data_IF_269784845635
#
_entry.id   IF_269784845635
#
_cell.length_a   1.000
_cell.length_b   1.000
_cell.length_c   1.000
_cell.angle_alpha   90.00
_cell.angle_beta   90.00
_cell.angle_gamma   90.00
#
_symmetry.space_group_name_H-M   'P 1'
#
loop_
_entity.id
_entity.type
_entity.pdbx_description
1 polymer ?
#
# COMPACT_ATOMS: atom_id res chain seq x y z
N UNK A 1 1.84 9.57 -4.84
CA UNK A 1 1.65 8.97 -5.55
C UNK A 1 2.55 8.27 -6.76
N UNK A 2 2.10 7.08 -7.17
CA UNK A 2 2.87 6.16 -8.28
C UNK A 2 3.44 5.05 -8.67
N UNK A 3 4.03 4.04 -9.33
CA UNK A 3 4.12 3.03 -9.62
C UNK A 3 4.44 2.28 -8.66
N UNK A 4 4.68 0.93 -8.48
CA UNK A 4 5.53 0.23 -7.47
C UNK A 4 7.27 -0.05 -7.18
N UNK A 5 7.98 0.69 -6.70
CA UNK A 5 9.45 0.77 -6.62
C UNK A 5 10.01 1.83 -7.45
N UNK A 6 9.08 2.86 -7.60
CA UNK A 6 9.08 3.86 -7.83
C UNK A 6 10.25 4.79 -6.93
N UNK A 7 10.15 4.39 -5.25
CA UNK A 7 10.88 5.23 -4.29
C UNK A 7 10.23 6.20 -3.73
N UNK A 8 9.15 6.00 -3.83
CA UNK A 8 7.92 6.39 -2.81
C UNK A 8 8.11 6.49 -1.38
N UNK A 9 8.24 5.22 -0.83
CA UNK A 9 8.59 5.24 0.63
C UNK A 9 9.45 5.63 1.14
N UNK A 10 11.00 5.23 0.46
CA UNK A 10 12.08 6.10 0.93
C UNK A 10 12.04 7.55 0.98
N UNK A 11 11.64 8.60 -0.46
CA UNK A 11 11.13 9.62 -0.09
C UNK A 11 9.85 10.74 0.98
N UNK A 12 9.01 10.14 0.58
CA UNK A 12 8.28 10.10 1.59
C UNK A 12 8.34 10.16 3.55
N UNK A 13 9.64 9.37 3.70
CA UNK A 13 9.70 8.94 4.76
C UNK A 13 10.75 9.79 5.41
N UNK A 14 11.83 10.45 4.27
CA UNK A 14 12.89 11.56 4.41
C UNK A 14 12.27 12.82 4.64
N UNK A 15 10.98 12.35 4.19
CA UNK A 15 10.36 14.16 3.92
C UNK A 15 9.74 14.24 5.10
N UNK A 16 8.90 13.43 5.64
CA UNK A 16 8.16 13.32 6.91
C UNK A 16 8.88 13.17 7.89
N UNK A 17 10.02 13.07 8.20
CA UNK A 17 10.94 13.10 9.30
C UNK A 17 11.76 14.77 9.37
N UNK A 18 12.12 14.74 8.19
CA UNK A 18 12.45 16.48 7.84
C UNK A 18 11.63 17.58 8.23
N UNK A 19 10.38 17.29 8.38
CA UNK A 19 8.60 18.29 8.31
C UNK A 19 8.31 18.25 9.74
N UNK A 20 8.46 17.13 10.24
CA UNK A 20 8.22 16.48 11.55
C UNK A 20 6.56 15.93 11.45
N UNK A 21 6.56 15.26 10.39
CA UNK A 21 4.82 15.13 9.96
C UNK A 21 4.86 13.21 10.09
N UNK A 22 3.53 13.18 10.11
CA UNK A 22 3.37 11.36 10.31
C UNK A 22 3.78 11.06 8.72
N UNK A 23 4.40 9.67 9.01
CA UNK A 23 4.70 9.20 7.49
C UNK A 23 3.52 8.07 7.45
N UNK A 24 2.88 8.33 6.20
CA UNK A 24 2.00 6.49 6.59
C UNK A 24 1.42 5.99 5.10
N UNK A 25 2.38 4.58 5.12
CA UNK A 25 2.39 3.82 4.49
C UNK A 25 0.61 3.07 4.08
N UNK A 26 -0.18 3.57 3.00
CA UNK A 26 -1.05 3.02 2.94
C UNK A 26 -1.21 1.56 1.95
N UNK A 27 -0.29 1.46 1.73
CA UNK A 27 0.22 0.22 1.09
C UNK A 27 0.02 -1.43 2.06
N UNK A 28 0.90 -0.50 3.30
CA UNK A 28 0.70 -1.66 4.52
C UNK A 28 -0.47 -1.67 5.35
N UNK A 29 -1.57 -0.81 4.95
CA UNK A 29 -2.92 -0.53 5.51
C UNK A 29 -3.55 -1.82 4.35
N UNK A 30 -3.31 -1.93 3.37
CA UNK A 30 -4.10 -2.80 2.09
C UNK A 30 -3.46 -3.95 2.80
N UNK A 31 -2.07 -4.47 2.64
CA UNK A 31 -1.55 -5.43 2.75
C UNK A 31 -2.11 -6.39 4.28
N UNK A 32 -2.53 -5.36 5.21
CA UNK A 32 -2.85 -5.60 6.32
C UNK A 32 -4.64 -6.11 6.17
N UNK A 33 -5.50 -5.56 5.00
CA UNK A 33 -6.57 -6.84 4.54
C UNK A 33 -6.25 -7.83 3.89
N UNK A 34 -5.15 -7.90 2.93
CA UNK A 34 -5.09 -9.08 2.32
C UNK A 34 -4.25 -10.16 3.41
N UNK A 35 -3.78 -9.44 4.51
CA UNK A 35 -3.14 -10.94 5.07
C UNK A 35 -4.71 -11.20 6.14
N UNK A 36 -5.49 -10.39 6.68
CA UNK A 36 -6.51 -11.14 7.28
C UNK A 36 -7.27 -11.96 6.09
N UNK A 37 -7.54 -11.46 5.22
CA UNK A 37 -8.46 -12.47 4.28
C UNK A 37 -7.90 -14.18 3.72
N UNK A 38 -6.19 -13.90 3.97
CA UNK A 38 -5.78 -15.13 3.55
C UNK A 38 -5.75 -16.21 4.69
N UNK A 39 -5.70 -15.15 6.32
CA UNK A 39 -5.87 -16.45 7.61
C UNK A 39 -7.33 -16.40 7.70
N UNK A 40 -8.32 -16.41 7.10
CA UNK A 40 -9.79 -16.84 6.51
C UNK A 40 -9.80 -18.05 5.64
N UNK A 41 -8.66 -18.04 4.81
CA UNK A 41 -9.42 -18.83 3.59
C UNK A 41 -9.97 -18.40 2.70
N UNK A 42 -10.30 -16.84 2.90
CA UNK A 42 -11.52 -16.81 1.39
C UNK A 42 -11.13 -16.29 0.38
N UNK A 43 -11.64 -16.76 -0.82
CA UNK A 43 -11.06 -16.45 -2.22
C UNK A 43 -10.87 -14.85 -2.60
N UNK A 44 -9.70 -14.37 -2.56
CA UNK A 44 -9.40 -12.65 -2.93
C UNK A 44 -10.07 -12.34 -4.19
N UNK A 45 -10.24 -12.89 -4.78
CA UNK A 45 -11.43 -13.00 -6.33
C UNK A 45 -12.75 -12.59 -6.44
N UNK A 46 -13.55 -13.01 -4.63
CA UNK A 46 -14.52 -13.05 -4.78
C UNK A 46 -14.74 -11.56 -3.87
N UNK A 47 -15.44 -10.67 -4.85
CA UNK A 47 -15.42 -9.40 -3.88
C UNK A 47 -16.81 -9.46 -2.81
N UNK A 48 -17.74 -10.44 -2.94
CA UNK A 48 -18.68 -10.79 -1.71
C UNK A 48 -18.29 -11.17 -0.59
N UNK A 49 -17.70 -12.27 -0.85
CA UNK A 49 -16.77 -12.94 0.60
C UNK A 49 -15.85 -11.78 1.44
N UNK A 50 -15.14 -11.15 0.47
CA UNK A 50 -14.19 -10.52 1.17
C UNK A 50 -14.78 -9.74 1.97
N UNK A 51 -15.99 -8.78 1.15
CA UNK A 51 -16.78 -8.02 1.73
C UNK A 51 -17.45 -8.43 3.50
N UNK A 52 -18.25 -9.85 3.19
CA UNK A 52 -18.57 -10.00 4.32
C UNK A 52 -17.57 -10.28 5.27
N UNK A 53 -16.47 -10.34 5.48
CA UNK A 53 -15.53 -10.46 6.44
C UNK A 53 -15.14 -8.97 6.96
N UNK A 54 -15.74 -8.03 6.05
CA UNK A 54 -14.83 -6.45 6.63
C UNK A 54 -15.99 -6.27 8.58
N UNK A 55 -17.16 -6.42 8.61
CA UNK A 55 -17.62 -6.65 9.58
C UNK A 55 -17.04 -6.65 11.16
N UNK A 56 -16.14 -7.93 10.82
CA UNK A 56 -15.29 -8.51 11.94
C UNK A 56 -13.91 -8.04 11.77
N UNK A 57 -13.72 -7.28 10.99
CA UNK A 57 -12.06 -6.69 11.17
C UNK A 57 -12.26 -5.29 11.77
N UNK A 58 -11.30 -5.32 12.39
CA UNK A 58 -10.42 -3.65 12.92
C UNK A 58 -9.00 -3.60 12.65
N UNK A 59 -8.89 -2.56 11.85
CA UNK A 59 -7.52 -2.51 10.89
C UNK A 59 -7.00 -1.18 12.46
N UNK A 60 -5.92 -0.89 12.89
CA UNK A 60 -5.52 0.06 13.41
C UNK A 60 -4.30 0.57 12.88
N UNK A 61 -3.97 1.46 12.44
CA UNK A 61 -2.31 1.90 12.30
C UNK A 61 -1.70 2.53 13.95
N UNK A 62 -0.76 2.11 14.22
CA UNK A 62 -0.08 2.66 15.43
C UNK A 62 1.50 3.14 15.08
N UNK A 63 1.76 4.35 15.67
CA UNK A 63 3.04 4.94 15.96
C UNK A 63 4.10 4.24 16.98
N UNK A 64 5.05 3.16 17.07
CA UNK A 64 6.20 3.06 18.13
C UNK A 64 6.85 4.11 18.62
N UNK A 65 7.40 4.05 20.11
CA UNK A 65 8.24 5.26 20.20
C UNK A 65 9.59 5.75 18.63
N UNK A 66 9.68 4.31 18.62
CA UNK A 66 10.92 5.19 17.01
C UNK A 66 10.12 5.61 16.51
N UNK A 67 9.04 5.89 16.20
CA UNK A 67 7.78 6.66 14.79
C UNK A 67 7.71 5.90 13.84
N UNK A 68 7.89 4.53 14.19
CA UNK A 68 7.73 3.89 13.13
C UNK A 68 6.24 3.12 12.77
N UNK A 69 5.77 3.35 11.86
CA UNK A 69 4.31 2.39 11.57
C UNK A 69 4.16 1.47 11.63
N UNK A 70 3.19 0.31 12.58
CA UNK A 70 2.63 -0.64 13.25
C UNK A 70 1.41 -0.98 12.69
N UNK A 71 1.02 -2.22 11.84
CA UNK A 71 -0.40 -2.13 11.66
C UNK A 71 -1.02 -3.29 12.70
N UNK A 72 -2.08 -3.12 13.43
CA UNK A 72 -2.81 -4.16 14.52
C UNK A 72 -3.98 -4.58 13.59
N UNK A 73 -4.37 -5.71 13.72
CA UNK A 73 -5.41 -6.39 13.27
C UNK A 73 -6.28 -7.02 13.91
N UNK A 74 -7.34 -6.42 14.66
CA UNK A 74 -8.27 -7.10 15.76
C UNK A 74 -7.42 -7.44 16.65
N UNK A 75 -6.25 -6.39 17.16
CA UNK A 75 -5.43 -6.89 18.17
C UNK A 75 -4.38 -7.56 18.14
N UNK A 76 -4.19 -8.16 17.14
CA UNK A 76 -2.63 -8.71 16.85
C UNK A 76 -1.91 -7.39 16.44
N UNK A 77 -0.89 -7.24 16.33
CA UNK A 77 0.63 -6.59 15.76
C UNK A 77 0.84 -7.62 14.68
N UNK A 78 0.73 -7.35 13.24
CA UNK A 78 1.01 -7.67 11.79
C UNK A 78 2.19 -7.24 11.56
N UNK A 79 2.77 -6.04 11.76
CA UNK A 79 3.81 -5.57 11.41
C UNK A 79 4.64 -6.25 10.43
N UNK A 80 5.02 -7.37 10.53
CA UNK A 80 6.16 -8.44 9.93
C UNK A 80 5.39 -9.07 9.17
N UNK A 81 4.15 -9.80 9.47
CA UNK A 81 3.80 -10.72 8.70
C UNK A 81 3.12 -10.03 7.22
N UNK A 82 2.80 -8.97 7.04
CA UNK A 82 2.54 -8.30 5.94
C UNK A 82 3.44 -7.96 4.98
N UNK A 83 4.78 -8.32 5.08
CA UNK A 83 5.93 -7.91 4.33
C UNK A 83 5.82 -8.91 3.34
N UNK A 84 5.36 -10.06 3.75
CA UNK A 84 5.33 -10.86 2.47
C UNK A 84 5.05 -11.16 1.17
N UNK A 85 5.58 -11.72 0.08
CA UNK A 85 5.24 -11.44 -1.20
C UNK A 85 3.59 -12.25 -1.25
N UNK A 86 3.73 -12.68 -0.38
CA UNK A 86 2.22 -13.47 -1.03
C UNK A 86 1.09 -12.46 -0.54
N UNK A 87 1.45 -11.94 0.94
CA UNK A 87 0.46 -10.67 1.22
C UNK A 87 0.55 -9.69 0.43
N UNK A 88 1.65 -9.12 -0.02
CA UNK A 88 1.82 -7.97 -1.06
C UNK A 88 0.67 -8.44 -2.15
N UNK A 89 1.02 -9.78 -3.03
CA UNK A 89 0.36 -10.04 -4.22
C UNK A 89 -1.63 -9.60 -3.47
N UNK A 90 -1.70 -10.17 -2.49
CA UNK A 90 -3.29 -10.03 -1.86
C UNK A 90 -3.54 -8.66 -1.71
N UNK A 91 -2.80 -7.94 -1.16
CA UNK A 91 -3.18 -6.26 -0.92
C UNK A 91 -3.54 -5.82 -2.50
N UNK A 92 -3.27 -6.07 -3.38
CA UNK A 92 -3.28 -5.63 -5.33
C UNK A 92 -4.60 -6.65 -5.08
N UNK A 93 -4.97 -7.43 -5.37
CA UNK A 93 -6.05 -7.97 -4.94
C UNK A 93 -7.05 -7.45 -4.64
N UNK A 94 -7.37 -7.02 -3.03
CA UNK A 94 -7.88 -6.90 -2.42
C UNK A 94 -8.25 -5.46 -2.68
N UNK A 95 -7.50 -4.28 -2.74
CA UNK A 95 -7.37 -2.83 -3.36
C UNK A 95 -8.37 -2.61 -4.68
N UNK A 96 -8.64 -3.90 -5.09
CA UNK A 96 -9.76 -3.78 -6.25
C UNK A 96 -10.76 -3.74 -6.06
N UNK A 97 -11.12 -3.95 -4.77
CA UNK A 97 -12.62 -4.32 -4.55
C UNK A 97 -13.32 -3.19 -3.64
N UNK A 98 -14.61 -2.94 -3.83
CA UNK A 98 -15.21 -1.43 -3.72
C UNK A 98 -15.19 -1.39 -2.40
N UNK A 99 -15.73 -2.04 -1.91
CA UNK A 99 -15.98 -2.30 -0.38
C UNK A 99 -14.94 -2.29 0.49
N UNK A 100 -13.85 -2.73 0.47
CA UNK A 100 -12.45 -2.71 0.34
C UNK A 100 -11.80 -1.27 0.98
N UNK A 101 -12.51 -0.40 -0.44
CA UNK A 101 -11.55 1.15 -0.74
C UNK A 101 -12.46 1.63 0.54
N UNK A 102 -14.14 1.77 0.18
CA UNK A 102 -14.92 2.20 0.94
C UNK A 102 -14.28 2.01 2.89
N UNK A 103 -14.16 1.14 3.11
CA UNK A 103 -13.96 0.70 4.47
C UNK A 103 -12.71 1.30 5.05
N UNK A 104 -11.87 1.44 4.26
CA UNK A 104 -10.33 1.95 4.46
C UNK A 104 -10.56 3.61 3.76
N UNK A 105 -11.74 4.27 3.32
CA UNK A 105 -11.27 5.66 2.99
C UNK A 105 -11.47 6.39 4.38
N UNK A 106 -12.43 6.29 5.46
CA UNK A 106 -12.54 7.00 6.46
C UNK A 106 -11.32 7.23 7.33
N UNK A 107 -10.58 5.91 7.90
CA UNK A 107 -9.80 5.79 8.53
C UNK A 107 -7.81 6.81 7.40
N UNK A 108 -8.04 6.57 6.25
CA UNK A 108 -7.07 7.34 5.98
C UNK A 108 -7.16 9.00 5.90
N UNK A 109 -8.67 9.19 5.67
CA UNK A 109 -8.72 10.88 5.91
C UNK A 109 -8.89 11.19 7.21
N UNK A 110 -9.10 10.48 8.01
CA UNK A 110 -8.89 10.64 9.86
C UNK A 110 -7.50 11.08 10.08
N UNK A 111 -6.73 10.10 9.94
CA UNK A 111 -5.02 10.57 9.87
C UNK A 111 -4.96 11.75 9.28
N UNK A 112 -4.84 12.37 8.64
CA UNK A 112 -5.02 13.28 7.95
C UNK A 112 -6.03 14.68 8.27
N UNK A 113 -6.94 14.25 9.14
CA UNK A 113 -7.34 15.51 9.68
C UNK A 113 -6.83 15.77 11.04
N UNK A 114 -6.52 14.61 11.96
CA UNK A 114 -6.17 15.04 12.74
C UNK A 114 -4.55 14.51 12.96
N UNK A 115 -3.75 14.60 12.15
CA UNK A 115 -2.75 14.54 12.07
C UNK A 115 -2.04 15.34 10.67
N UNK A 116 -0.69 16.14 10.29
CA UNK A 116 0.31 16.96 9.35
C UNK A 116 0.48 15.45 9.22
N UNK A 117 0.35 14.92 7.44
CA UNK A 117 0.73 13.60 7.28
C UNK A 117 1.61 13.47 5.87
N UNK A 118 2.30 12.92 5.44
CA UNK A 118 2.73 12.55 4.22
C UNK A 118 2.52 10.91 4.02
N UNK A 119 1.46 10.96 2.79
CA UNK A 119 0.87 9.86 2.38
C UNK A 119 1.32 9.20 1.64
N UNK A 120 1.68 7.89 1.34
CA UNK A 120 2.31 7.51 0.23
C UNK A 120 1.08 6.25 -0.17
N UNK A 121 1.09 6.41 -1.53
CA UNK A 121 0.15 4.74 -2.15
C UNK A 121 -0.10 5.36 -3.75
N UNK A 122 -1.49 4.70 -4.08
CA UNK A 122 -1.40 4.89 -5.75
C UNK A 122 -2.85 6.09 -6.32
N UNK A 123 -3.36 6.12 -5.16
CA UNK A 123 -4.87 7.26 -5.16
C UNK A 123 -5.10 8.31 -3.94
N UNK A 124 -4.19 8.38 -3.48
CA UNK A 124 -4.19 9.74 -2.42
C UNK A 124 -4.37 11.09 -3.04
N UNK A 125 -3.96 11.39 -3.87
CA UNK A 125 -3.60 12.65 -4.32
C UNK A 125 -5.39 12.74 -5.65
N UNK A 126 -5.82 11.71 -6.20
CA UNK A 126 -6.81 11.87 -6.73
C UNK A 126 -8.33 11.32 -6.48
N UNK A 127 -8.00 10.14 -4.92
CA UNK A 127 -9.55 9.77 -4.26
C UNK A 127 -9.52 10.00 -2.62
N UNK A 128 -8.37 9.54 -2.02
CA UNK A 128 -8.23 9.81 -0.25
C UNK A 128 -8.29 10.91 -0.29
N UNK A 129 -7.38 12.12 -0.71
CA UNK A 129 -7.09 13.39 -0.39
C UNK A 129 -6.61 14.05 -1.65
N UNK A 130 -8.21 14.61 -2.27
CA UNK A 130 -7.89 15.47 -3.66
C UNK A 130 -7.91 16.71 -3.53
N UNK A 131 -7.50 17.44 -2.03
CA UNK A 131 -7.96 18.70 -1.38
C UNK A 131 -6.27 18.96 -0.90
N UNK A 132 -5.18 17.50 -1.18
CA UNK A 132 -4.18 17.75 -0.57
C UNK A 132 -3.09 19.03 -0.90
N UNK A 133 -2.42 19.75 0.43
CA UNK A 133 -1.64 21.27 -0.18
C UNK A 133 -0.55 20.52 -1.07
N UNK A 134 -0.06 19.79 -0.88
CA UNK A 134 1.20 19.47 -2.22
C UNK A 134 0.57 17.84 -2.47
N UNK A 135 0.87 17.79 -3.67
CA UNK A 135 0.72 16.10 -4.56
C UNK A 135 1.91 16.12 -5.64
N UNK A 136 2.32 15.13 -5.10
CA UNK A 136 3.36 14.79 -5.68
C UNK A 136 3.08 13.29 -6.44
N UNK A 137 3.68 13.13 -7.67
CA UNK A 137 3.50 12.00 -8.63
C UNK A 137 5.04 11.48 -8.95
N UNK A 138 5.64 10.35 -8.15
CA UNK A 138 6.64 9.53 -8.30
C UNK A 138 6.86 8.65 -9.40
N UNK A 139 7.57 8.72 -10.39
CA UNK A 139 7.78 7.53 -11.23
C UNK A 139 9.08 7.61 -11.83
N UNK A 140 9.69 6.41 -12.26
CA UNK A 140 10.76 5.63 -12.51
C UNK A 140 10.52 5.29 -13.95
N UNK A 141 11.43 4.63 -14.90
CA UNK A 141 11.09 3.62 -16.30
C UNK A 141 10.99 2.19 -15.21
N UNK A 142 10.38 1.22 -15.84
CA UNK A 142 10.27 -0.49 -15.31
C UNK A 142 11.37 -1.16 -15.57
N UNK A 143 12.05 -0.61 -16.64
CA UNK A 143 13.81 -0.93 -16.18
C UNK A 143 14.36 -0.35 -14.65
N UNK A 144 14.45 0.93 -14.44
CA UNK A 144 15.02 1.46 -13.36
C UNK A 144 14.40 1.15 -12.13
N UNK A 145 13.23 0.42 -11.94
CA UNK A 145 12.19 0.16 -10.64
C UNK A 145 12.93 -1.30 -10.13
N UNK A 146 12.68 -2.15 -11.97
CA UNK A 146 13.41 -3.66 -11.78
C UNK A 146 14.79 -3.85 -11.40
N UNK A 147 15.49 -3.67 -11.86
CA UNK A 147 16.56 -3.45 -11.59
C UNK A 147 16.96 -2.77 -9.88
N UNK A 148 16.35 -1.82 -9.26
CA UNK A 148 16.33 -1.90 -7.77
C UNK A 148 15.64 -2.74 -7.06
N UNK A 149 14.62 -3.23 -7.23
CA UNK A 149 13.84 -4.57 -6.84
C UNK A 149 14.95 -5.79 -6.52
N UNK A 150 15.12 -5.89 -7.98
CA UNK A 150 16.74 -7.06 -7.87
C UNK A 150 17.66 -6.88 -6.89
N UNK A 151 18.18 -5.80 -6.57
CA UNK A 151 19.49 -5.75 -5.89
C UNK A 151 19.07 -5.59 -4.25
N UNK A 152 17.38 -5.09 -3.74
CA UNK A 152 17.15 -5.51 -2.68
C UNK A 152 16.81 -6.81 -2.43
N UNK A 153 16.17 -7.57 -3.36
CA UNK A 153 16.17 -8.75 -2.82
C UNK A 153 17.10 -9.81 -2.99
N UNK A 154 18.14 -9.28 -3.43
CA UNK A 154 19.23 -10.15 -3.75
C UNK A 154 20.18 -9.66 -2.16
N UNK A 155 19.91 -8.48 -1.46
CA UNK A 155 20.38 -7.92 -0.07
C UNK A 155 19.77 -8.72 0.64
N UNK A 156 18.61 -9.47 0.83
CA UNK A 156 17.81 -10.10 1.75
C UNK A 156 17.58 -11.44 1.20
N UNK A 157 18.95 -11.75 0.47
CA UNK A 157 19.19 -13.29 0.40
C UNK A 157 18.28 -14.16 -0.53
N UNK A 158 17.48 -13.59 -1.11
CA UNK A 158 16.17 -14.11 -2.24
C UNK A 158 16.06 -13.56 -3.32
N UNK A 159 16.93 -13.40 -3.94
CA UNK A 159 17.60 -13.14 -5.37
C UNK A 159 16.72 -14.02 -6.46
N UNK A 160 15.93 -13.08 -7.34
CA UNK A 160 14.92 -13.37 -8.27
C UNK A 160 15.52 -12.55 -9.61
N UNK A 161 15.32 -13.31 -10.34
CA UNK A 161 15.89 -13.18 -11.93
C UNK A 161 14.83 -11.81 -12.37
N UNK A 162 15.86 -11.13 -12.69
CA UNK A 162 15.41 -10.21 -13.34
C UNK A 162 14.23 -9.84 -14.22
N UNK A 163 14.17 -10.84 -15.18
CA UNK A 163 13.51 -10.94 -16.05
C UNK A 163 11.82 -11.39 -15.54
N UNK A 164 11.90 -12.07 -14.52
CA UNK A 164 10.61 -12.76 -13.35
C UNK A 164 10.00 -11.08 -12.85
N UNK A 165 11.20 -10.33 -11.94
CA UNK A 165 10.68 -9.41 -11.47
C UNK A 165 10.21 -7.85 -12.68
N UNK A 166 10.39 -7.36 -13.38
CA UNK A 166 10.21 -6.88 -14.75
C UNK A 166 8.95 -7.28 -15.11
N UNK A 167 8.71 -8.66 -15.05
CA UNK A 167 7.05 -9.38 -15.73
C UNK A 167 6.18 -9.17 -14.51
N UNK A 168 6.76 -8.99 -13.13
CA UNK A 168 5.59 -8.84 -12.08
C UNK A 168 5.40 -8.02 -12.02
N UNK A 169 6.46 -6.63 -11.81
CA UNK A 169 5.83 -5.21 -11.74
C UNK A 169 5.15 -4.71 -12.96
N UNK A 170 5.24 -5.37 -13.98
CA UNK A 170 4.38 -4.41 -15.34
C UNK A 170 3.31 -5.12 -15.40
N UNK A 171 2.91 -5.92 -14.65
CA UNK A 171 1.41 -7.05 -14.13
C UNK A 171 0.83 -6.05 -13.11
N UNK A 172 1.60 -5.52 -12.05
CA UNK A 172 0.96 -5.40 -10.93
C UNK A 172 0.83 -3.72 -11.50
N UNK A 173 1.44 -3.27 -12.16
CA UNK A 173 1.01 -1.73 -12.45
C UNK A 173 0.24 -1.69 -13.85
N UNK A 174 -0.05 -2.72 -14.55
CA UNK A 174 -1.26 -2.74 -15.06
C UNK A 174 -2.89 -2.86 -14.29
N UNK A 175 -2.56 -3.79 -13.54
CA UNK A 175 -3.82 -3.84 -12.56
C UNK A 175 -4.20 -2.53 -11.96
N UNK A 176 -3.20 -1.84 -11.55
CA UNK A 176 -3.02 -0.82 -10.94
C UNK A 176 -3.87 0.11 -11.36
N UNK A 177 -3.21 0.45 -12.96
CA UNK A 177 -4.14 1.08 -14.00
C UNK A 177 -5.70 0.98 -14.26
N UNK A 178 -5.32 -0.04 -14.52
CA UNK A 178 -6.92 -0.72 -15.42
C UNK A 178 -8.18 -0.85 -14.39
N UNK A 179 -8.19 -1.10 -12.97
CA UNK A 179 -8.32 -1.48 -12.52
C UNK A 179 -9.65 -0.57 -12.41
N UNK A 180 -11.22 -0.65 -12.09
CA UNK A 180 -12.60 0.15 -12.20
C UNK A 180 -12.09 0.95 -10.74
N UNK A 181 -12.18 0.76 -9.39
CA UNK A 181 -12.23 1.40 -8.37
C UNK A 181 -10.65 2.12 -8.23
N UNK A 182 -10.57 3.82 -8.36
CA UNK A 182 -9.44 4.51 -7.96
C UNK A 182 -8.01 3.98 -8.57
N UNK A 183 -7.80 3.79 -9.77
CA UNK A 183 -6.79 3.39 -10.99
C UNK A 183 -5.74 4.47 -10.79
N UNK A 184 -4.66 3.78 -10.46
CA UNK A 184 -2.91 4.69 -10.18
C UNK A 184 -2.97 5.85 -12.04
N UNK A 185 -3.13 7.04 -11.52
CA UNK A 185 -3.04 7.99 -12.32
C UNK A 185 -2.47 9.35 -11.75
N UNK A 186 -1.61 10.18 -12.80
CA UNK A 186 -1.42 11.36 -12.13
C UNK A 186 -2.57 12.02 -11.76
N UNK A 187 -2.45 13.12 -10.69
CA UNK A 187 -3.66 13.79 -10.15
C UNK A 187 -3.46 15.14 -11.00
N UNK A 188 -4.36 16.01 -11.26
CA UNK A 188 -3.79 17.63 -11.74
C UNK A 188 -3.49 18.13 -9.90
#
# INVERSE_FOLDING_TARGET
DGPSGAGKSTLARRVARELHFLYVDTGAIYRSIGWYVLQRGAALDNAELVAALLPDLNVEVRYGEDGLQHMVVNGQDVTDEIRSPEVSAAASQVAAIPAVRAYLLDMQRNLARTHNVIMDGRDIGTVVLPEADCKVFLTASDEARAARRCRELAQRGTPVAYEEVLSDMRRRDEKDRTRAAAPLRQGG
#
